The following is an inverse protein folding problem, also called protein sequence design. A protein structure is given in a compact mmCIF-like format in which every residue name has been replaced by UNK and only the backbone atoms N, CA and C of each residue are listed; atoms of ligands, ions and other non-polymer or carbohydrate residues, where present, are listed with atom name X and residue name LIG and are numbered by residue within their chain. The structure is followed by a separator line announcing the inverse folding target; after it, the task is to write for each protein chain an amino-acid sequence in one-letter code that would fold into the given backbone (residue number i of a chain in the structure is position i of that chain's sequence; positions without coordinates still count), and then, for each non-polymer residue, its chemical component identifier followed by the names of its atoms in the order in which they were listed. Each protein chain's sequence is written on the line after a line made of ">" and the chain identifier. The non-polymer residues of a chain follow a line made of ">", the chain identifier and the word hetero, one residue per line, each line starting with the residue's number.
data_IF_591115779866
#
_entry.id   IF_591115779866
#
_cell.length_a   1.000
_cell.length_b   1.000
_cell.length_c   1.000
_cell.angle_alpha   90.00
_cell.angle_beta   90.00
_cell.angle_gamma   90.00
#
_symmetry.space_group_name_H-M   'P 1'
#
loop_
_entity.id
_entity.type
_entity.pdbx_description
1 polymer ?
#
# COMPACT_ATOMS: atom_id res chain seq x y z
N UNK A 1 5.66 18.27 32.47
CA UNK A 1 7.01 17.01 31.56
C UNK A 1 6.55 16.34 30.32
N UNK A 2 5.63 16.13 30.53
CA UNK A 2 4.97 14.82 30.07
C UNK A 2 4.26 15.48 28.61
N UNK A 3 4.62 14.98 27.26
CA UNK A 3 3.67 15.46 26.08
C UNK A 3 2.60 15.10 26.05
N UNK A 4 1.18 15.90 25.98
CA UNK A 4 -0.28 15.78 25.59
C UNK A 4 -0.61 16.15 24.41
N UNK A 5 -1.52 15.32 23.70
CA UNK A 5 -2.52 15.75 22.79
C UNK A 5 -3.69 15.47 23.58
N UNK A 6 -4.71 17.00 23.17
CA UNK A 6 -6.55 16.73 23.35
C UNK A 6 -7.19 16.14 22.19
N UNK A 7 -8.02 14.88 22.79
CA UNK A 7 -8.53 14.03 21.91
C UNK A 7 -10.37 14.81 21.76
N UNK A 8 -10.34 15.89 22.54
CA UNK A 8 -11.77 15.98 22.83
C UNK A 8 -12.34 17.17 23.05
N UNK A 9 -13.04 18.47 22.73
CA UNK A 9 -13.29 19.40 23.09
C UNK A 9 -12.81 20.64 22.36
N UNK A 10 -13.07 22.48 22.90
CA UNK A 10 -12.96 23.06 22.12
C UNK A 10 -11.15 23.13 21.68
N UNK A 11 -9.98 22.15 22.06
CA UNK A 11 -8.82 22.33 21.54
C UNK A 11 -8.74 21.46 21.17
N UNK A 12 -9.37 20.76 20.21
CA UNK A 12 -8.87 19.34 19.81
C UNK A 12 -7.10 18.93 18.68
N UNK A 13 -7.06 18.46 18.80
CA UNK A 13 -5.67 18.02 18.10
C UNK A 13 -4.35 19.15 18.75
N UNK A 14 -4.65 19.92 19.83
CA UNK A 14 -3.74 20.76 20.24
C UNK A 14 -2.99 19.42 20.63
N UNK A 15 -1.88 20.26 20.84
CA UNK A 15 -0.73 19.30 21.35
C UNK A 15 0.02 20.29 22.42
N UNK A 16 0.59 19.85 23.56
CA UNK A 16 1.54 20.66 24.28
C UNK A 16 2.21 20.21 25.77
N UNK A 17 3.34 20.97 26.17
CA UNK A 17 3.36 20.03 27.01
C UNK A 17 3.24 20.27 28.84
N UNK A 18 2.91 19.76 29.14
CA UNK A 18 1.91 19.62 31.03
C UNK A 18 2.81 20.23 31.69
N UNK A 19 2.23 22.13 32.00
CA UNK A 19 2.97 22.89 33.48
C UNK A 19 2.44 22.30 34.47
N UNK A 20 0.79 22.36 34.83
CA UNK A 20 0.73 21.97 36.40
C UNK A 20 -0.84 21.11 35.98
N UNK A 21 -0.76 20.00 37.42
CA UNK A 21 -2.27 19.14 37.20
C UNK A 21 -2.79 19.21 38.50
N UNK A 22 -3.59 19.69 37.98
CA UNK A 22 -4.99 19.68 39.44
C UNK A 22 -6.12 18.23 39.41
N UNK A 23 -5.68 17.18 39.60
CA UNK A 23 -6.44 16.12 39.57
C UNK A 23 -7.60 16.18 38.56
N UNK A 24 -8.33 17.23 38.38
CA UNK A 24 -9.52 17.38 37.39
C UNK A 24 -9.19 17.57 36.07
N UNK A 25 -8.44 18.81 36.14
CA UNK A 25 -8.11 19.96 35.02
C UNK A 25 -6.50 19.56 35.00
N UNK A 26 -5.97 20.12 33.69
CA UNK A 26 -4.63 20.07 33.33
C UNK A 26 -4.28 21.11 32.51
N UNK A 27 -3.30 21.71 32.78
CA UNK A 27 -2.85 22.96 32.40
C UNK A 27 -1.85 22.38 31.52
N UNK A 28 -1.47 22.69 30.52
CA UNK A 28 -0.20 22.55 29.41
C UNK A 28 -0.01 23.38 28.61
N UNK A 29 1.11 23.75 28.46
CA UNK A 29 1.22 25.10 27.03
C UNK A 29 1.79 24.73 26.13
N UNK A 30 0.73 25.12 24.83
CA UNK A 30 0.69 24.40 23.83
C UNK A 30 1.66 24.72 22.90
N UNK A 31 2.45 24.06 21.93
CA UNK A 31 3.38 24.09 20.83
C UNK A 31 3.02 24.91 19.74
N UNK A 32 1.64 24.85 19.73
CA UNK A 32 1.42 25.91 18.60
C UNK A 32 1.47 27.33 19.06
N UNK A 33 0.52 27.55 19.86
CA UNK A 33 0.35 28.99 20.42
C UNK A 33 1.46 29.70 21.63
N UNK A 34 2.19 28.82 22.19
CA UNK A 34 2.83 28.83 23.55
C UNK A 34 2.33 29.56 24.07
N UNK A 35 0.52 29.66 24.62
CA UNK A 35 -0.09 30.03 25.14
C UNK A 35 -0.20 28.72 26.14
N UNK A 36 -0.79 28.77 27.58
CA UNK A 36 -1.28 28.10 28.71
C UNK A 36 -2.94 28.08 28.24
N UNK A 37 -2.81 26.68 27.93
CA UNK A 37 -4.67 26.11 28.11
C UNK A 37 -5.12 25.28 28.87
N UNK A 38 -6.22 24.90 29.61
CA UNK A 38 -6.29 24.71 30.63
C UNK A 38 -7.75 23.40 29.83
N UNK A 39 -7.27 21.98 29.73
CA UNK A 39 -8.35 21.11 29.78
C UNK A 39 -8.80 20.17 30.69
N UNK A 40 -9.90 19.26 31.33
CA UNK A 40 -10.25 17.96 31.79
C UNK A 40 -9.10 17.02 31.59
N UNK A 41 -8.33 16.68 32.55
CA UNK A 41 -7.71 15.20 32.12
C UNK A 41 -7.76 14.06 31.74
N UNK A 42 -9.70 13.85 31.47
CA UNK A 42 -9.83 12.80 30.75
C UNK A 42 -10.11 12.88 29.05
N UNK A 43 -9.70 14.48 28.59
CA UNK A 43 -9.75 14.42 27.33
C UNK A 43 -8.10 14.26 27.14
N UNK A 44 -7.22 14.32 27.55
CA UNK A 44 -5.96 14.42 27.00
C UNK A 44 -5.68 12.78 27.05
N UNK A 45 -4.47 12.53 25.66
CA UNK A 45 -3.74 11.49 26.16
C UNK A 45 -1.98 12.10 25.46
N UNK A 46 -1.62 11.23 26.19
CA UNK A 46 -0.07 10.99 25.96
C UNK A 46 0.33 11.22 24.84
N UNK A 47 1.06 12.15 24.33
CA UNK A 47 1.75 12.31 22.68
C UNK A 47 3.28 11.58 22.51
N UNK A 48 3.34 10.45 22.16
CA UNK A 48 4.97 10.14 21.94
C UNK A 48 5.30 10.48 20.88
N UNK A 49 4.25 11.79 20.10
CA UNK A 49 4.85 12.00 18.84
C UNK A 49 5.41 12.76 18.41
N UNK A 50 6.29 13.76 17.67
CA UNK A 50 6.82 15.35 17.47
C UNK A 50 5.41 16.40 17.33
N UNK A 51 5.04 17.09 18.21
CA UNK A 51 3.54 17.86 18.19
C UNK A 51 3.09 18.15 17.28
N UNK A 52 3.81 19.44 16.44
CA UNK A 52 3.58 20.08 15.54
C UNK A 52 3.27 19.46 14.00
N UNK A 53 2.70 17.90 14.13
CA UNK A 53 2.27 17.28 12.64
C UNK A 53 0.80 17.09 12.87
N UNK A 54 0.50 17.26 14.19
CA UNK A 54 -0.77 17.24 14.51
C UNK A 54 -2.22 18.35 14.29
N UNK A 55 -1.07 19.29 13.94
CA UNK A 55 -1.99 20.85 14.17
C UNK A 55 -2.59 21.32 13.09
N UNK A 56 -1.14 20.68 11.72
CA UNK A 56 -1.74 20.77 10.09
C UNK A 56 -2.96 19.95 9.28
N UNK A 57 -2.51 18.91 10.19
CA UNK A 57 -3.85 17.65 9.53
C UNK A 57 -2.60 16.97 8.46
N UNK A 58 -1.13 16.98 8.97
CA UNK A 58 -0.36 16.18 7.49
C UNK A 58 0.59 15.59 8.47
N UNK A 59 1.49 14.43 8.39
CA UNK A 59 2.47 13.84 8.75
C UNK A 59 3.51 13.88 8.41
N UNK A 60 4.74 13.69 9.12
CA UNK A 60 6.06 13.91 8.49
C UNK A 60 6.05 12.40 6.77
N UNK A 61 6.84 12.65 5.99
CA UNK A 61 6.83 11.89 4.94
C UNK A 61 5.54 11.59 4.40
N UNK A 62 4.27 12.32 4.70
CA UNK A 62 3.10 12.37 3.69
C UNK A 62 3.27 12.65 2.52
N UNK A 63 2.77 12.34 1.09
CA UNK A 63 2.74 12.75 -0.07
C UNK A 63 1.63 13.62 -0.26
N UNK A 64 1.95 14.74 -0.45
CA UNK A 64 1.15 15.97 -0.63
C UNK A 64 1.57 16.84 -2.17
N UNK A 65 0.19 17.31 -2.79
CA UNK A 65 0.30 17.66 -4.13
C UNK A 65 0.42 18.97 -3.84
N UNK A 66 1.41 20.25 -4.52
CA UNK A 66 1.51 21.44 -4.46
C UNK A 66 0.73 22.13 -5.67
N UNK A 67 0.25 23.45 -5.49
CA UNK A 67 -0.44 24.22 -5.79
C UNK A 67 -0.53 24.30 -7.60
N UNK A 68 0.73 23.89 -8.08
CA UNK A 68 1.51 23.92 -9.65
C UNK A 68 1.48 22.23 -10.19
N UNK A 69 0.51 21.42 -9.16
CA UNK A 69 0.74 19.81 -9.56
C UNK A 69 1.43 19.04 -9.50
N UNK A 70 2.66 19.61 -8.91
CA UNK A 70 3.61 18.78 -8.66
C UNK A 70 3.60 17.90 -7.39
N UNK A 71 3.83 16.76 -7.05
CA UNK A 71 4.29 15.57 -6.19
C UNK A 71 5.13 16.38 -5.44
N UNK A 72 5.14 16.19 -4.26
CA UNK A 72 6.15 16.57 -2.72
C UNK A 72 5.88 15.48 -1.79
N UNK A 73 7.06 15.11 -1.34
CA UNK A 73 6.89 14.86 0.29
C UNK A 73 7.15 15.74 1.10
N UNK A 74 6.44 15.61 2.41
CA UNK A 74 6.85 16.52 3.87
C UNK A 74 8.14 15.55 4.17
N UNK A 75 9.23 16.62 4.38
CA UNK A 75 10.50 16.11 5.60
C UNK A 75 10.24 16.44 6.42
N UNK A 76 9.53 17.75 6.87
CA UNK A 76 9.60 18.85 8.07
C UNK A 76 8.28 19.60 8.17
N UNK A 77 8.07 19.73 9.58
CA UNK A 77 6.56 20.15 9.54
C UNK A 77 7.08 21.56 10.53
N UNK A 78 6.55 22.76 10.24
CA UNK A 78 6.90 24.36 10.98
C UNK A 78 5.72 24.54 11.21
N UNK A 79 5.93 25.70 12.29
CA UNK A 79 4.29 26.76 12.30
C UNK A 79 4.14 27.05 11.40
N UNK A 80 5.18 28.18 10.10
CA UNK A 80 4.75 28.63 9.43
C UNK A 80 4.72 27.99 8.35
N UNK A 81 4.57 26.91 8.11
CA UNK A 81 4.20 25.25 7.34
C UNK A 81 4.90 24.61 7.23
N UNK A 82 4.93 23.35 5.88
CA UNK A 82 5.30 22.17 5.86
C UNK A 82 6.44 22.34 4.81
N UNK A 83 7.75 21.95 5.08
CA UNK A 83 8.88 22.11 4.42
C UNK A 83 8.44 20.70 2.95
N UNK A 84 8.40 20.99 1.92
CA UNK A 84 8.31 19.52 1.30
C UNK A 84 9.33 19.40 0.33
N UNK A 85 10.10 18.38 -0.05
CA UNK A 85 10.58 18.28 -1.24
C UNK A 85 9.89 17.36 -2.32
N UNK A 86 10.24 18.50 -3.42
CA UNK A 86 9.48 17.73 -4.79
C UNK A 86 10.56 17.15 -5.49
N UNK A 87 9.72 16.28 -6.42
CA UNK A 87 10.39 15.28 -7.82
C UNK A 87 11.47 15.92 -8.07
N UNK A 88 12.48 17.09 -8.51
CA UNK A 88 13.22 17.46 -9.06
C UNK A 88 14.54 18.17 -7.86
N UNK A 89 14.18 17.54 -6.54
CA UNK A 89 15.03 18.00 -5.51
C UNK A 89 14.86 18.84 -4.41
N UNK A 90 14.14 19.89 -5.57
CA UNK A 90 13.91 21.41 -4.86
C UNK A 90 13.43 21.12 -3.64
N UNK A 91 13.80 21.76 -2.24
CA UNK A 91 13.29 21.92 -1.05
C UNK A 91 12.22 23.22 -1.08
N UNK A 92 11.06 23.49 -0.30
CA UNK A 92 10.59 25.00 -0.37
C UNK A 92 9.14 24.82 0.78
N UNK A 93 9.63 25.57 1.66
CA UNK A 93 8.44 25.66 2.94
C UNK A 93 6.96 26.56 1.95
N UNK A 94 6.10 25.81 2.41
CA UNK A 94 4.50 25.87 1.76
C UNK A 94 3.55 25.42 2.49
N UNK A 95 3.13 26.43 2.58
CA UNK A 95 1.64 27.03 3.58
C UNK A 95 0.12 25.92 3.32
N UNK A 96 -0.01 25.00 4.79
CA UNK A 96 -0.54 23.80 4.23
C UNK A 96 -1.55 24.41 3.87
N UNK A 97 -2.27 25.46 3.96
CA UNK A 97 -3.72 25.84 2.78
C UNK A 97 -3.07 25.53 1.47
N UNK A 98 -2.34 25.99 0.36
CA UNK A 98 -1.68 25.02 -0.60
C UNK A 98 -1.05 23.69 -0.61
N UNK A 99 -1.32 22.58 0.13
CA UNK A 99 -1.01 21.33 0.10
C UNK A 99 -2.58 20.90 0.16
N UNK A 100 -2.26 19.80 -0.99
CA UNK A 100 -3.79 18.88 -0.98
C UNK A 100 -3.11 17.20 -0.75
N UNK A 101 -3.21 16.20 0.20
CA UNK A 101 -3.15 15.53 0.81
C UNK A 101 -3.37 14.22 -0.70
N UNK A 102 -2.19 13.87 -0.61
CA UNK A 102 -2.67 12.43 -1.98
C UNK A 102 -2.37 11.37 -1.27
N UNK A 103 -3.58 10.86 -1.33
CA UNK A 103 -3.60 9.16 -1.17
C UNK A 103 -3.04 8.26 -1.88
N UNK A 104 -1.71 8.24 -1.94
CA UNK A 104 -1.14 6.80 -3.04
C UNK A 104 -1.83 6.33 -2.49
N UNK A 105 -2.52 4.88 -3.64
CA UNK A 105 -3.04 3.47 -3.43
C UNK A 105 -1.78 2.93 -3.95
N UNK A 106 -1.03 2.28 -2.74
CA UNK A 106 0.06 1.24 -3.28
C UNK A 106 0.78 1.00 -4.71
N UNK A 107 1.23 2.11 -5.12
CA UNK A 107 2.02 2.24 -6.26
C UNK A 107 2.88 1.23 -6.24
N UNK A 108 3.42 0.48 -7.02
CA UNK A 108 4.61 -0.18 -7.18
C UNK A 108 5.31 0.06 -8.52
N UNK A 109 6.54 0.29 -7.82
CA UNK A 109 7.55 0.41 -9.42
C UNK A 109 8.29 -0.77 -9.48
N UNK A 110 8.77 -1.29 -10.49
CA UNK A 110 10.17 -1.94 -10.94
C UNK A 110 11.05 -1.36 -11.33
N UNK A 111 12.22 -2.10 -11.05
CA UNK A 111 14.04 -1.37 -11.19
C UNK A 111 14.16 -2.34 -12.42
N UNK A 112 15.40 -1.67 -13.00
CA UNK A 112 16.40 -2.69 -14.15
C UNK A 112 16.32 -3.93 -14.23
N UNK A 113 16.36 -4.43 -13.04
CA UNK A 113 16.65 -5.94 -13.07
C UNK A 113 14.87 -6.77 -12.80
N UNK A 114 13.85 -5.91 -12.14
CA UNK A 114 12.92 -6.82 -12.23
C UNK A 114 12.74 -6.64 -11.35
N UNK A 115 12.59 -6.46 -10.19
CA UNK A 115 12.98 -5.85 -8.48
C UNK A 115 11.77 -5.11 -8.26
N UNK A 116 10.65 -5.43 -7.80
CA UNK A 116 9.38 -4.81 -7.51
C UNK A 116 10.09 -3.51 -6.49
N UNK A 117 9.64 -2.28 -6.27
CA UNK A 117 9.90 -1.56 -5.58
C UNK A 117 8.42 -1.18 -4.58
N UNK A 118 7.99 -0.98 -3.09
CA UNK A 118 6.75 -1.27 -2.39
C UNK A 118 7.71 -0.11 -1.41
N UNK A 119 6.58 0.84 -0.30
CA UNK A 119 6.37 1.17 0.38
C UNK A 119 6.85 0.51 1.50
N UNK A 120 8.31 0.58 2.01
CA UNK A 120 8.66 0.23 3.52
C UNK A 120 9.45 -0.90 2.88
N UNK A 121 9.97 -0.78 1.74
CA UNK A 121 11.12 -1.54 1.63
C UNK A 121 12.66 -0.93 1.40
N UNK A 122 13.49 -1.94 2.00
CA UNK A 122 14.94 -1.09 2.05
C UNK A 122 15.98 -0.73 1.06
N UNK A 123 16.26 -0.02 0.17
CA UNK A 123 16.79 0.39 -1.25
C UNK A 123 18.03 0.72 -0.80
N UNK A 124 19.26 0.67 -2.00
CA UNK A 124 20.22 1.32 -2.00
C UNK A 124 20.28 2.11 -3.02
N UNK A 125 20.79 3.09 -3.39
CA UNK A 125 21.12 3.77 -4.41
C UNK A 125 22.26 3.77 -4.88
N UNK A 126 22.10 3.11 -6.15
CA UNK A 126 23.47 2.70 -6.96
C UNK A 126 24.45 3.81 -7.97
N UNK A 127 24.10 5.18 -7.69
CA UNK A 127 24.46 6.26 -8.47
C UNK A 127 24.88 7.17 -8.02
N UNK A 128 26.07 7.43 -7.05
CA UNK A 128 26.57 8.39 -6.45
C UNK A 128 27.88 8.28 -6.33
N UNK A 129 28.73 9.49 -5.25
CA UNK A 129 30.12 9.41 -4.83
C UNK A 129 30.23 8.57 -3.86
N UNK A 130 28.73 8.67 -2.57
CA UNK A 130 28.54 7.89 -1.50
C UNK A 130 27.55 7.20 -1.49
N UNK A 131 27.28 5.83 -2.11
CA UNK A 131 26.16 5.00 -1.94
C UNK A 131 25.48 5.10 -0.46
N UNK A 132 24.06 6.05 -1.06
CA UNK A 132 23.32 5.98 0.54
C UNK A 132 22.02 4.52 0.22
N UNK A 133 21.52 4.27 1.28
CA UNK A 133 20.53 3.36 1.29
C UNK A 133 19.57 4.16 2.84
N UNK A 134 18.01 4.07 2.20
CA UNK A 134 17.21 4.09 2.92
C UNK A 134 15.92 3.26 2.90
N UNK A 135 14.72 3.75 3.77
CA UNK A 135 13.42 3.09 3.36
C UNK A 135 12.94 3.97 2.58
N UNK A 136 12.22 3.15 1.37
CA UNK A 136 11.11 3.76 0.57
C UNK A 136 10.31 4.14 1.25
N UNK A 137 9.45 5.57 1.75
CA UNK A 137 8.46 6.14 1.93
C UNK A 137 7.98 6.43 1.39
N UNK A 138 7.86 6.36 0.56
CA UNK A 138 6.64 6.64 -0.88
C UNK A 138 6.80 6.86 -2.06
N UNK A 139 6.02 6.16 -2.71
CA UNK A 139 6.13 5.69 -4.09
C UNK A 139 5.50 7.32 -5.09
N UNK A 140 5.74 7.63 -6.19
CA UNK A 140 4.85 8.30 -7.48
C UNK A 140 4.93 8.42 -8.63
N UNK A 141 3.84 7.91 -9.47
CA UNK A 141 3.30 7.29 -10.68
C UNK A 141 4.41 8.40 -12.04
N UNK A 142 4.72 9.76 -11.60
CA UNK A 142 6.33 9.99 -12.51
C UNK A 142 7.33 9.41 -12.71
N UNK A 143 7.88 8.47 -11.85
CA UNK A 143 8.54 7.66 -11.53
C UNK A 143 9.51 7.78 -10.87
N UNK A 144 9.19 8.10 -9.81
CA UNK A 144 9.78 8.89 -8.78
C UNK A 144 10.10 8.11 -7.43
N UNK A 145 10.97 7.85 -6.58
CA UNK A 145 11.10 7.30 -5.37
C UNK A 145 11.01 8.05 -4.15
N UNK A 146 10.61 8.05 -2.92
CA UNK A 146 11.16 8.89 -2.13
C UNK A 146 11.64 7.77 -0.78
N UNK A 147 12.82 8.23 -0.49
CA UNK A 147 13.67 7.38 0.69
C UNK A 147 13.05 8.41 1.76
N UNK A 148 13.96 7.78 2.99
CA UNK A 148 14.15 8.16 4.01
C UNK A 148 15.39 7.43 4.98
N UNK A 149 16.86 7.84 5.62
CA UNK A 149 17.84 7.36 6.32
C UNK A 149 17.48 8.28 7.46
N UNK A 150 17.81 7.73 8.82
CA UNK A 150 17.96 8.39 10.36
C UNK A 150 19.56 9.14 10.27
N UNK A 151 20.55 8.91 9.57
CA UNK A 151 22.15 8.94 9.17
C UNK A 151 22.42 9.75 8.52
N UNK A 152 21.44 10.53 7.39
CA UNK A 152 21.49 11.36 6.43
C UNK A 152 20.78 12.66 7.51
N UNK A 153 21.77 13.71 7.36
CA UNK A 153 21.16 14.82 7.70
C UNK A 153 20.65 15.92 7.33
N UNK A 154 21.42 15.73 5.80
CA UNK A 154 20.46 16.45 4.96
C UNK A 154 19.47 16.40 4.56
N UNK A 155 18.10 17.40 4.57
CA UNK A 155 16.64 17.25 4.09
C UNK A 155 16.08 16.27 5.47
N UNK A 156 16.62 16.62 6.81
CA UNK A 156 16.15 15.59 7.74
C UNK A 156 16.37 14.30 7.55
N UNK A 157 16.87 13.44 6.14
CA UNK A 157 17.13 12.16 5.56
C UNK A 157 16.50 11.95 4.55
N UNK A 158 15.15 12.93 3.90
CA UNK A 158 14.57 12.51 2.88
C UNK A 158 15.42 13.10 1.76
N UNK A 159 15.23 12.22 0.87
CA UNK A 159 15.47 12.21 -0.68
C UNK A 159 14.91 11.75 -1.47
N UNK A 160 15.03 11.87 -2.88
CA UNK A 160 14.45 11.69 -3.82
C UNK A 160 15.18 10.67 -4.95
N UNK A 161 14.75 9.08 -5.51
CA UNK A 161 15.30 8.56 -6.74
C UNK A 161 14.91 7.81 -7.85
N UNK A 162 15.53 7.98 -8.93
CA UNK A 162 14.60 6.75 -9.77
C UNK A 162 14.41 5.54 -9.70
N UNK A 163 13.57 5.11 -9.87
CA UNK A 163 13.78 3.34 -9.92
C UNK A 163 14.61 2.74 -10.28
N UNK A 164 15.06 2.94 -11.16
CA UNK A 164 16.25 2.28 -12.59
C UNK A 164 17.57 2.45 -11.20
N UNK A 165 17.94 3.24 -10.36
CA UNK A 165 19.26 3.73 -9.30
C UNK A 165 19.19 2.76 -8.63
N UNK A 166 18.11 1.90 -7.62
CA UNK A 166 17.59 1.44 -6.88
C UNK A 166 17.36 0.19 -6.93
N UNK A 167 18.37 -0.76 -6.28
CA UNK A 167 18.67 -1.86 -5.98
C UNK A 167 18.10 -2.33 -4.67
N UNK A 168 17.46 -3.49 -4.36
CA UNK A 168 16.76 -4.01 -2.87
C UNK A 168 18.03 -4.27 -2.14
N UNK A 169 18.06 -3.63 -0.95
CA UNK A 169 19.10 -4.67 -0.13
C UNK A 169 18.64 -5.23 0.78
N UNK A 170 17.22 -6.01 1.07
CA UNK A 170 16.81 -6.89 2.20
C UNK A 170 16.30 -7.83 0.46
N UNK A 171 16.55 -9.07 0.19
CA UNK A 171 15.75 -9.81 -0.94
C UNK A 171 14.20 -10.10 -0.33
N UNK A 172 12.70 -9.63 0.08
CA UNK A 172 11.55 -10.00 0.37
C UNK A 172 10.99 -10.34 -0.71
N UNK A 173 11.50 -9.90 -2.02
CA UNK A 173 11.11 -10.41 -3.54
C UNK A 173 11.12 -10.73 -4.38
N UNK A 174 12.30 -11.36 -3.61
CA UNK A 174 13.44 -12.38 -5.22
C UNK A 174 12.59 -13.32 -5.75
N UNK A 175 11.22 -14.16 -5.30
CA UNK A 175 10.54 -14.81 -6.14
C UNK A 175 9.40 -14.13 -6.80
N UNK A 176 9.41 -13.35 -6.86
CA UNK A 176 8.18 -12.55 -7.53
C UNK A 176 8.98 -11.19 -8.71
N UNK A 177 10.38 -11.81 -9.08
CA UNK A 177 10.53 -11.03 -10.56
C UNK A 177 9.26 -11.11 -11.29
N UNK A 178 9.21 -9.46 -11.99
CA UNK A 178 8.52 -9.55 -12.99
C UNK A 178 8.64 -9.99 -14.19
N UNK A 179 9.81 -10.67 -14.12
CA UNK A 179 10.35 -11.47 -15.75
C UNK A 179 9.98 -12.63 -15.52
N UNK A 180 10.03 -13.51 -13.97
CA UNK A 180 9.24 -14.59 -14.26
C UNK A 180 7.70 -14.59 -14.01
N UNK A 181 7.51 -13.66 -14.05
CA UNK A 181 5.50 -13.65 -13.77
C UNK A 181 4.77 -13.06 -15.09
N UNK A 182 5.83 -12.43 -16.23
CA UNK A 182 5.73 -11.82 -17.86
C UNK A 182 5.91 -13.23 -18.37
N UNK A 183 6.40 -14.21 -18.51
CA UNK A 183 6.42 -15.28 -19.57
C UNK A 183 5.28 -16.13 -18.70
N UNK A 184 4.37 -15.92 -17.65
CA UNK A 184 3.40 -16.50 -16.88
C UNK A 184 1.87 -16.04 -17.25
N UNK A 185 2.15 -14.82 -18.02
CA UNK A 185 1.09 -14.08 -18.20
C UNK A 185 1.17 -13.41 -19.58
N UNK A 186 1.25 -13.86 -20.72
CA UNK A 186 0.92 -14.34 -21.55
C UNK A 186 0.66 -15.52 -22.69
N UNK A 187 -1.04 -16.20 -22.19
CA UNK A 187 -1.42 -17.24 -22.68
C UNK A 187 -1.05 -17.51 -24.42
N UNK A 188 -0.70 -16.00 -25.08
CA UNK A 188 -0.51 -15.97 -26.84
C UNK A 188 1.27 -16.61 -27.13
N UNK A 189 1.45 -16.18 -26.12
CA UNK A 189 3.08 -16.67 -26.52
C UNK A 189 3.59 -18.17 -25.86
N UNK A 190 2.95 -18.48 -24.74
CA UNK A 190 3.16 -20.07 -24.62
C UNK A 190 2.78 -21.34 -25.29
N UNK A 191 1.37 -20.55 -26.09
CA UNK A 191 0.35 -21.69 -27.22
C UNK A 191 1.27 -21.27 -28.55
N UNK A 192 2.33 -20.47 -28.65
CA UNK A 192 3.28 -20.49 -29.60
C UNK A 192 4.63 -21.60 -29.73
N UNK A 193 5.27 -21.73 -28.59
CA UNK A 193 5.97 -22.37 -27.73
C UNK A 193 5.57 -23.72 -27.96
N UNK A 194 4.27 -24.40 -27.48
CA UNK A 194 3.74 -25.19 -28.05
C UNK A 194 3.67 -26.10 -28.69
N UNK A 195 2.83 -25.08 -30.41
CA UNK A 195 3.50 -25.32 -31.55
C UNK A 195 4.56 -25.66 -32.47
N UNK A 196 5.46 -25.76 -31.65
CA UNK A 196 6.64 -25.76 -32.72
C UNK A 196 7.38 -27.27 -32.13
N UNK A 197 6.65 -28.22 -31.28
CA UNK A 197 7.02 -29.09 -31.02
C UNK A 197 5.80 -30.32 -31.42
N UNK A 198 6.41 -31.03 -33.24
CA UNK A 198 5.33 -31.43 -33.83
C UNK A 198 4.97 -32.74 -32.78
N UNK A 199 4.44 -33.84 -33.11
CA UNK A 199 3.98 -35.12 -32.77
C UNK A 199 3.28 -35.16 -31.32
N UNK A 200 1.53 -35.41 -31.08
CA UNK A 200 0.81 -36.58 -31.30
C UNK A 200 0.83 -36.40 -29.54
N UNK A 201 -0.59 -36.72 -29.34
CA UNK A 201 -1.53 -37.44 -28.62
C UNK A 201 -1.66 -36.88 -26.97
N UNK A 202 -2.26 -36.99 -26.75
CA UNK A 202 -3.46 -36.69 -25.54
C UNK A 202 -3.20 -35.37 -24.60
N UNK A 203 -4.43 -34.93 -24.02
CA UNK A 203 -3.97 -33.84 -22.83
C UNK A 203 -4.05 -34.56 -21.41
N UNK A 204 -3.06 -34.13 -20.79
CA UNK A 204 -3.27 -34.71 -19.02
C UNK A 204 -1.88 -33.63 -18.90
N UNK A 205 -2.82 -32.13 -18.05
CA UNK A 205 -1.95 -31.14 -17.42
C UNK A 205 -1.66 -32.22 -15.49
N UNK A 206 -0.74 -32.55 -15.03
CA UNK A 206 -0.24 -33.05 -13.89
C UNK A 206 0.59 -31.70 -13.29
N UNK A 207 0.43 -30.95 -13.10
CA UNK A 207 1.40 -30.00 -12.84
C UNK A 207 0.93 -29.45 -11.65
N UNK A 208 1.41 -30.05 -10.37
CA UNK A 208 1.04 -30.07 -9.17
C UNK A 208 1.39 -28.31 -8.64
N UNK A 209 1.19 -27.29 -8.40
CA UNK A 209 1.67 -26.27 -8.08
C UNK A 209 0.75 -25.84 -6.11
N UNK A 210 0.89 -26.82 -5.22
CA UNK A 210 0.94 -26.58 -4.09
C UNK A 210 1.16 -25.12 -3.55
N UNK A 211 0.28 -24.44 -2.76
CA UNK A 211 0.35 -23.16 -2.39
C UNK A 211 -0.46 -21.87 -3.20
N UNK A 212 -1.36 -21.48 -2.12
CA UNK A 212 -2.36 -20.58 -2.64
C UNK A 212 -3.84 -21.00 -3.58
N UNK A 213 -4.34 -21.90 -2.96
CA UNK A 213 -5.61 -22.01 -3.83
C UNK A 213 -6.65 -20.65 -3.51
N UNK A 214 -6.21 -19.46 -4.32
CA UNK A 214 -7.20 -18.91 -4.46
C UNK A 214 -8.26 -19.42 -5.38
N UNK A 215 -9.48 -19.82 -5.17
CA UNK A 215 -10.72 -20.46 -5.75
C UNK A 215 -10.79 -20.17 -7.36
N UNK A 216 -9.98 -20.90 -8.40
CA UNK A 216 -10.03 -20.26 -9.17
C UNK A 216 -11.19 -20.51 -10.09
N UNK A 217 -12.13 -21.49 -9.77
CA UNK A 217 -13.33 -21.48 -9.98
C UNK A 217 -14.68 -20.73 -9.50
N UNK A 218 -14.10 -19.68 -8.34
CA UNK A 218 -15.38 -18.80 -7.80
C UNK A 218 -15.78 -18.00 -8.76
N UNK A 219 -16.91 -17.72 -8.59
CA UNK A 219 -17.66 -16.47 -10.29
C UNK A 219 -17.59 -16.69 -11.24
N UNK A 220 -17.72 -18.13 -11.63
CA UNK A 220 -17.44 -18.79 -13.06
C UNK A 220 -19.35 -18.98 -12.98
N UNK A 221 -20.12 -18.97 -14.47
CA UNK A 221 -21.33 -19.46 -14.56
C UNK A 221 -21.25 -20.79 -15.09
N UNK A 222 -21.74 -21.81 -14.44
CA UNK A 222 -21.74 -23.23 -14.49
C UNK A 222 -23.49 -23.73 -14.55
N UNK A 223 -23.54 -24.98 -15.39
CA UNK A 223 -24.36 -25.66 -15.77
C UNK A 223 -24.60 -26.92 -15.19
N UNK A 224 -25.03 -27.46 -14.84
CA UNK A 224 -25.41 -28.60 -13.97
C UNK A 224 -25.75 -30.00 -15.04
N UNK A 225 -24.57 -30.73 -15.13
CA UNK A 225 -25.06 -31.86 -16.58
C UNK A 225 -25.16 -33.07 -16.53
N UNK A 226 -25.75 -33.30 -14.76
CA UNK A 226 -26.55 -34.77 -14.30
C UNK A 226 -26.76 -34.84 -13.16
N UNK A 227 -27.68 -35.64 -12.78
CA UNK A 227 -28.50 -35.70 -11.50
C UNK A 227 -29.97 -34.81 -11.67
N UNK A 228 -30.65 -34.77 -10.37
CA UNK A 228 -31.79 -33.99 -10.81
C UNK A 228 -31.89 -32.71 -11.33
N UNK A 229 -30.80 -32.17 -10.75
CA UNK A 229 -30.41 -30.23 -11.03
C UNK A 229 -30.00 -30.07 -12.43
N UNK A 230 -30.18 -31.86 -13.58
CA UNK A 230 -29.87 -31.24 -14.56
C UNK A 230 -30.13 -30.43 -15.28
N UNK A 231 -29.18 -29.64 -16.29
CA UNK A 231 -29.67 -28.47 -16.79
C UNK A 231 -29.78 -26.68 -16.15
N UNK A 232 -30.02 -27.23 -14.86
CA UNK A 232 -29.98 -25.75 -14.25
C UNK A 232 -28.70 -25.05 -14.04
N UNK A 233 -29.03 -23.93 -14.46
CA UNK A 233 -27.80 -22.67 -14.29
C UNK A 233 -27.15 -22.17 -12.86
N UNK A 234 -26.34 -21.96 -12.94
CA UNK A 234 -25.93 -20.86 -11.39
C UNK A 234 -24.35 -20.48 -11.50
N UNK A 235 -23.72 -19.67 -10.33
CA UNK A 235 -22.78 -19.32 -10.17
C UNK A 235 -21.77 -20.34 -9.23
N UNK A 236 -20.69 -20.75 -9.12
CA UNK A 236 -19.87 -20.73 -8.07
C UNK A 236 -19.89 -19.83 -7.50
N UNK A 237 -20.13 -20.06 -6.07
CA UNK A 237 -20.00 -18.79 -4.97
C UNK A 237 -18.96 -19.20 -4.08
N UNK A 238 -18.07 -20.52 -3.90
CA UNK A 238 -16.89 -21.31 -2.96
C UNK A 238 -16.65 -22.48 -3.75
N UNK A 239 -15.59 -22.52 -3.52
CA UNK A 239 -15.07 -24.34 -3.91
C UNK A 239 -14.73 -24.72 -2.60
N UNK A 240 -15.53 -26.03 -2.42
CA UNK A 240 -14.91 -26.51 -1.04
C UNK A 240 -14.00 -27.36 -1.49
N UNK A 241 -13.19 -28.10 -0.23
CA UNK A 241 -12.34 -29.07 0.06
C UNK A 241 -12.69 -30.45 -0.55
N UNK A 242 -12.77 -31.54 -1.50
CA UNK A 242 -12.74 -32.80 -2.12
C UNK A 242 -13.74 -32.56 -3.37
N UNK A 243 -12.79 -31.85 -4.35
CA UNK A 243 -13.74 -31.63 -5.49
C UNK A 243 -15.37 -31.38 -5.27
N UNK A 244 -15.38 -30.86 -4.64
CA UNK A 244 -17.05 -30.07 -4.14
C UNK A 244 -17.06 -28.65 -4.89
N UNK A 245 -18.26 -28.00 -4.87
CA UNK A 245 -18.46 -26.56 -5.52
C UNK A 245 -19.92 -25.94 -4.68
N UNK A 246 -19.74 -25.40 -4.17
CA UNK A 246 -20.89 -24.36 -3.37
C UNK A 246 -21.85 -23.48 -4.65
N UNK A 247 -22.85 -23.86 -5.31
CA UNK A 247 -23.72 -23.54 -6.26
C UNK A 247 -24.61 -22.78 -6.37
N UNK A 248 -25.14 -21.25 -6.56
CA UNK A 248 -26.20 -20.56 -6.65
C UNK A 248 -27.08 -20.99 -7.76
N UNK A 249 -28.08 -21.57 -7.56
CA UNK A 249 -28.84 -21.89 -9.07
C UNK A 249 -29.90 -21.06 -9.09
N UNK A 250 -29.67 -19.92 -10.80
CA UNK A 250 -30.43 -19.11 -10.87
C UNK A 250 -31.84 -19.34 -11.08
N UNK A 251 -32.27 -20.52 -11.36
CA UNK A 251 -34.02 -21.12 -11.78
C UNK A 251 -34.45 -21.03 -10.46
N UNK A 252 -33.99 -21.53 -9.72
CA UNK A 252 -34.64 -22.06 -8.51
C UNK A 252 -34.19 -20.83 -6.81
N UNK A 253 -33.33 -20.06 -7.34
CA UNK A 253 -32.80 -19.06 -6.41
C UNK A 253 -32.27 -19.62 -4.96
N UNK A 254 -31.89 -20.86 -5.24
CA UNK A 254 -31.08 -22.42 -4.06
C UNK A 254 -29.74 -22.17 -4.03
N UNK A 255 -29.27 -22.85 -3.05
CA UNK A 255 -28.14 -22.84 -3.22
C UNK A 255 -27.63 -24.32 -2.70
N UNK A 256 -26.77 -25.14 -3.56
CA UNK A 256 -26.50 -26.64 -3.61
C UNK A 256 -25.29 -26.88 -3.76
N UNK A 257 -24.52 -27.80 -3.40
CA UNK A 257 -23.39 -28.13 -3.02
C UNK A 257 -23.75 -29.33 -4.09
N UNK A 258 -22.59 -29.16 -4.90
CA UNK A 258 -21.97 -30.31 -6.50
C UNK A 258 -21.02 -30.39 -7.01
N UNK A 259 -20.28 -31.81 -6.60
CA UNK A 259 -18.97 -32.18 -7.26
C UNK A 259 -19.04 -31.52 -8.49
N UNK A 260 -17.54 -30.86 -8.92
CA UNK A 260 -17.08 -30.17 -9.82
C UNK A 260 -16.85 -31.17 -11.26
N UNK A 261 -17.00 -32.25 -11.11
CA UNK A 261 -16.98 -33.48 -12.59
C UNK A 261 -18.64 -33.16 -12.83
N UNK A 262 -19.72 -32.75 -11.87
CA UNK A 262 -20.87 -32.49 -12.77
C UNK A 262 -21.36 -31.30 -12.76
N UNK A 263 -20.04 -30.12 -13.06
CA UNK A 263 -20.67 -28.75 -13.41
C UNK A 263 -19.85 -28.95 -14.60
N UNK A 264 -20.08 -27.97 -15.92
CA UNK A 264 -19.95 -27.52 -16.81
C UNK A 264 -19.82 -26.26 -16.86
N UNK A 265 -18.51 -25.37 -17.21
CA UNK A 265 -18.55 -23.79 -17.61
C UNK A 265 -19.38 -23.82 -18.88
N UNK A 266 -20.25 -22.10 -18.86
CA UNK A 266 -20.58 -22.07 -19.57
C UNK A 266 -19.81 -21.16 -20.19
N UNK A 267 -19.65 -20.92 -21.58
CA UNK A 267 -19.00 -19.94 -22.34
C UNK A 267 -19.97 -18.88 -22.11
#
# INVERSE_FOLDING_TARGET
>A
GDHVKVKSGTHIDETGTVTKFDGKETTFLSDLTMKEVTVFSKVLRENVGSGLATATGFNTHDLVMMCNQRAAVIYNIEREGCWVLDEEGNSQLVAPSLLLPLRNTSSVWINQEGHEIRKGDTMKEVEGAYPRSGQVIQTYQSGVVFLYDRDISETKGVWYASPSRLTPLTPHHIGTSVRDSLDKMNPARNMQLMASRGNGLTPTPHVALSGRTKDYLKGRHVVVVKGPFKSYRGIIKETLADDKAYVELHTTNRNETFPLALLKEKE
#
